data_IF_374167062380
#
_entry.id   IF_374167062380
#
_cell.length_a   1.000
_cell.length_b   1.000
_cell.length_c   1.000
_cell.angle_alpha   90.00
_cell.angle_beta   90.00
_cell.angle_gamma   90.00
#
_symmetry.space_group_name_H-M   'P 1'
#
loop_
_entity.id
_entity.type
_entity.pdbx_description
1 polymer ?
#
# COMPACT_ATOMS: atom_id res chain seq x y z
N UNK A 1 -10.97 18.31 5.91
CA UNK A 1 -10.56 16.88 4.80
C UNK A 1 -10.82 15.66 5.78
N UNK A 2 -11.91 14.47 5.40
CA UNK A 2 -12.34 13.52 6.16
C UNK A 2 -10.94 13.13 6.74
N UNK A 3 -10.34 12.29 7.78
CA UNK A 3 -9.37 11.86 8.32
C UNK A 3 -9.20 10.06 7.89
N UNK A 4 -8.90 9.36 6.75
CA UNK A 4 -8.91 8.28 6.54
C UNK A 4 -8.10 7.01 7.79
N UNK A 5 -7.17 7.58 8.18
CA UNK A 5 -6.42 6.40 8.80
C UNK A 5 -5.50 7.65 10.03
N UNK A 6 -6.26 7.05 11.39
CA UNK A 6 -5.83 7.57 12.82
C UNK A 6 -4.68 7.12 13.55
N UNK A 7 -3.72 7.08 14.10
CA UNK A 7 -2.67 6.59 14.70
C UNK A 7 -2.47 7.24 16.36
N UNK A 8 -2.54 6.86 17.28
CA UNK A 8 -2.21 7.74 18.20
C UNK A 8 -1.83 6.82 18.97
N UNK A 9 -0.28 7.50 19.58
CA UNK A 9 0.72 6.99 20.96
C UNK A 9 1.20 5.19 20.55
N UNK A 10 1.29 4.68 19.27
CA UNK A 10 1.27 3.53 19.12
C UNK A 10 3.08 3.05 19.22
N UNK A 11 2.96 1.60 19.92
CA UNK A 11 4.02 1.35 20.55
C UNK A 11 3.91 -0.09 20.14
N UNK A 12 5.46 -0.46 19.78
CA UNK A 12 5.74 -2.06 19.48
C UNK A 12 7.02 -2.26 20.05
N UNK A 13 7.09 -2.83 21.26
CA UNK A 13 8.36 -3.34 22.29
C UNK A 13 9.37 -3.21 21.53
N UNK A 14 10.61 -2.81 21.71
CA UNK A 14 11.82 -2.23 21.13
C UNK A 14 11.94 -1.67 19.59
N UNK A 15 10.62 -1.39 18.82
CA UNK A 15 10.90 -1.10 17.48
C UNK A 15 10.25 0.14 17.35
N UNK A 16 8.67 0.36 18.03
CA UNK A 16 7.72 1.61 17.88
C UNK A 16 7.80 2.33 18.90
N UNK A 17 8.00 4.32 19.17
CA UNK A 17 8.07 4.39 20.64
C UNK A 17 7.00 5.76 20.36
N UNK A 18 5.85 5.37 20.66
CA UNK A 18 4.96 6.20 20.55
C UNK A 18 4.42 7.22 19.44
N UNK A 19 4.72 6.22 18.37
CA UNK A 19 4.33 6.78 16.98
C UNK A 19 2.86 7.37 16.54
N UNK A 20 2.56 8.94 16.49
CA UNK A 20 1.68 9.14 15.96
C UNK A 20 1.23 9.96 14.76
N UNK A 21 0.70 10.00 13.72
CA UNK A 21 0.34 10.62 12.59
C UNK A 21 -1.26 10.15 12.60
N UNK A 22 -1.81 10.87 11.44
CA UNK A 22 -2.83 11.25 10.28
C UNK A 22 -2.88 10.92 9.17
N UNK A 23 -3.73 10.37 8.12
CA UNK A 23 -4.07 10.15 6.48
C UNK A 23 -4.89 10.68 6.26
N UNK A 24 -5.41 11.60 5.54
CA UNK A 24 -6.53 12.35 4.76
C UNK A 24 -6.92 11.30 3.40
N UNK A 25 -8.26 11.24 3.22
CA UNK A 25 -9.09 10.71 1.93
C UNK A 25 -8.07 11.11 0.88
N UNK A 26 -7.89 9.98 0.28
CA UNK A 26 -7.13 10.73 -0.91
C UNK A 26 -5.50 10.71 -1.29
N UNK A 27 -5.27 10.59 -0.20
CA UNK A 27 -3.76 11.24 0.51
C UNK A 27 -2.76 10.01 -0.36
N UNK A 28 -1.62 10.57 -1.00
CA UNK A 28 -0.62 9.62 -1.08
C UNK A 28 0.41 10.11 0.19
N UNK A 29 0.80 9.06 0.80
CA UNK A 29 1.64 8.72 2.15
C UNK A 29 2.62 8.05 2.00
N UNK A 30 4.30 8.36 2.05
CA UNK A 30 5.61 7.78 2.32
C UNK A 30 6.15 7.68 3.61
N UNK A 31 6.39 6.23 4.11
CA UNK A 31 6.78 6.26 5.50
C UNK A 31 8.14 5.80 5.22
N UNK A 32 9.54 7.12 5.62
CA UNK A 32 10.68 6.62 5.04
C UNK A 32 11.87 6.60 6.31
N UNK A 33 12.74 5.52 5.67
CA UNK A 33 13.48 5.69 7.24
C UNK A 33 14.80 4.42 6.83
N UNK A 34 15.56 4.29 7.53
CA UNK A 34 16.80 3.41 7.01
C UNK A 34 16.27 2.02 7.37
N UNK A 35 17.09 0.90 7.07
CA UNK A 35 16.57 -0.55 7.25
C UNK A 35 17.09 -0.63 8.98
N UNK A 36 15.58 -1.62 9.16
CA UNK A 36 15.70 -2.04 10.57
C UNK A 36 14.58 -0.24 11.32
N UNK A 37 14.61 0.43 10.93
CA UNK A 37 13.90 1.71 11.76
C UNK A 37 12.33 1.69 12.36
N UNK A 38 11.84 0.52 11.41
CA UNK A 38 10.38 -0.10 11.90
C UNK A 38 9.15 0.24 11.24
N UNK A 39 9.70 0.59 10.27
CA UNK A 39 8.97 1.17 8.82
C UNK A 39 7.85 0.44 8.80
N UNK A 40 7.94 -1.67 8.01
CA UNK A 40 7.23 -2.34 7.93
C UNK A 40 6.25 -3.08 9.20
N UNK A 41 7.25 -3.03 10.13
CA UNK A 41 6.38 -3.12 11.37
C UNK A 41 5.34 -2.14 11.93
N UNK A 42 5.55 -0.54 11.43
CA UNK A 42 4.88 0.28 11.31
C UNK A 42 3.05 0.07 10.41
N UNK A 43 3.70 -0.56 9.21
CA UNK A 43 3.05 -0.71 8.11
C UNK A 43 1.86 -2.19 8.94
N UNK A 44 2.61 -2.74 9.23
CA UNK A 44 1.93 -4.08 9.58
C UNK A 44 0.56 -3.88 11.17
N UNK A 45 1.35 -2.66 12.11
CA UNK A 45 0.04 -2.23 13.33
C UNK A 45 -0.58 -1.48 12.66
N UNK A 46 -0.11 -0.98 11.33
CA UNK A 46 -1.59 0.48 11.57
C UNK A 46 -2.64 -0.35 10.53
N UNK A 47 -2.23 -1.91 9.86
CA UNK A 47 -2.70 -2.17 8.86
C UNK A 47 -3.90 -3.60 9.73
N UNK A 48 -3.23 -3.33 11.26
CA UNK A 48 -4.45 -4.53 11.82
C UNK A 48 -3.55 -5.99 11.17
N UNK A 49 -2.42 -6.47 10.76
CA UNK A 49 -1.90 -7.29 10.81
C UNK A 49 -0.94 -7.79 11.49
N UNK A 50 -0.20 -6.89 12.65
CA UNK A 50 0.28 -7.12 14.13
C UNK A 50 -0.17 -6.54 14.85
N UNK A 51 -0.42 -7.03 16.29
CA UNK A 51 -0.79 -6.28 17.31
C UNK A 51 0.48 -5.64 17.45
N UNK A 52 -0.22 -4.08 17.94
CA UNK A 52 0.93 -3.41 18.66
C UNK A 52 0.92 -3.63 20.20
N UNK A 53 1.78 -2.86 21.21
CA UNK A 53 2.20 -3.14 23.11
C UNK A 53 1.38 -2.42 23.40
N UNK A 54 1.01 -1.04 22.18
CA UNK A 54 0.25 0.12 22.93
C UNK A 54 -0.26 0.93 22.18
N UNK A 55 -1.02 2.01 22.33
CA UNK A 55 -1.45 3.23 21.58
C UNK A 55 -2.96 2.66 20.71
N UNK A 56 -3.90 3.20 19.72
CA UNK A 56 -4.80 3.10 19.34
C UNK A 56 -4.29 3.60 17.45
N UNK A 57 -5.36 2.88 16.74
CA UNK A 57 -5.41 2.97 15.54
C UNK A 57 -6.98 3.40 14.99
N UNK A 58 -7.33 3.90 14.15
CA UNK A 58 -8.66 4.06 13.73
C UNK A 58 -8.31 4.00 12.00
N UNK A 59 -9.30 3.39 11.57
CA UNK A 59 -9.88 3.58 10.22
C UNK A 59 -11.35 4.04 9.76
N UNK A 60 -11.18 5.28 9.32
CA UNK A 60 -12.07 6.13 9.68
C UNK A 60 -13.02 6.19 10.76
N UNK A 61 -14.13 5.56 11.46
CA UNK A 61 -14.75 5.72 12.64
C UNK A 61 -14.37 4.29 13.49
N UNK A 62 -13.82 3.52 12.36
CA UNK A 62 -13.73 2.39 13.21
C UNK A 62 -12.20 2.02 13.86
N UNK A 63 -11.95 1.83 15.37
CA UNK A 63 -10.82 1.57 16.05
C UNK A 63 -10.29 -0.06 16.07
N UNK A 64 -9.39 -0.01 14.64
CA UNK A 64 -8.70 -1.19 14.11
C UNK A 64 -8.22 -1.92 15.87
N UNK A 65 -7.29 -1.64 16.64
CA UNK A 65 -6.94 -2.23 17.67
C UNK A 65 -7.55 -2.30 18.83
N UNK A 66 -8.48 -2.33 18.85
CA UNK A 66 -9.83 -3.14 19.59
C UNK A 66 -10.62 -4.27 19.25
N UNK A 67 -10.67 -4.55 18.04
CA UNK A 67 -10.86 -5.66 16.99
C UNK A 67 -10.41 -7.20 17.59
N UNK A 68 -11.42 -7.88 17.24
CA UNK A 68 -10.82 -9.25 17.31
C UNK A 68 -10.06 -9.79 16.15
N UNK A 69 -9.22 -10.80 15.99
CA UNK A 69 -8.48 -11.07 15.41
C UNK A 69 -9.38 -11.71 13.88
N UNK A 70 -10.60 -12.60 14.21
CA UNK A 70 -11.31 -12.41 12.84
C UNK A 70 -12.53 -11.38 12.63
N UNK A 71 -12.49 -10.25 13.07
CA UNK A 71 -13.30 -8.19 12.87
C UNK A 71 -12.26 -7.70 12.06
N UNK A 72 -10.83 -8.40 12.59
CA UNK A 72 -9.77 -7.38 11.62
C UNK A 72 -9.43 -8.30 10.17
N UNK A 73 -9.44 -9.46 10.08
CA UNK A 73 -9.67 -9.90 9.22
C UNK A 73 -10.39 -9.76 8.00
N UNK A 74 -12.15 -9.30 8.42
CA UNK A 74 -13.25 -9.18 7.35
C UNK A 74 -12.70 -7.77 7.53
N UNK A 75 -12.08 -6.65 8.02
CA UNK A 75 -11.61 -5.13 7.84
C UNK A 75 -10.65 -5.10 6.94
N UNK A 76 -9.96 -6.19 6.82
CA UNK A 76 -8.72 -6.08 5.86
C UNK A 76 -9.18 -6.94 4.54
N UNK A 77 -9.65 -7.38 4.55
CA UNK A 77 -10.65 -8.22 3.45
C UNK A 77 -11.51 -7.34 2.88
N UNK A 78 -12.23 -6.40 3.27
CA UNK A 78 -13.49 -5.49 2.88
C UNK A 78 -12.88 -3.67 2.31
N UNK A 79 -12.06 -3.80 3.04
CA UNK A 79 -11.56 -1.86 3.34
C UNK A 79 -10.18 -1.68 3.10
N UNK A 80 -8.98 -2.33 2.93
CA UNK A 80 -7.67 -2.34 3.13
C UNK A 80 -7.10 -3.13 1.78
N UNK A 81 -6.43 -2.56 0.93
CA UNK A 81 -5.55 -3.41 0.20
C UNK A 81 -4.05 -3.36 0.07
N UNK A 82 -3.32 -4.59 -0.05
CA UNK A 82 -2.12 -4.80 -0.08
C UNK A 82 -1.31 -4.86 -0.86
N UNK A 83 -0.10 -4.47 -0.74
CA UNK A 83 1.00 -4.95 -1.82
C UNK A 83 2.25 -5.12 -0.76
N UNK A 84 2.81 -6.31 -0.90
CA UNK A 84 3.89 -6.94 -0.38
C UNK A 84 5.16 -6.63 -1.26
N UNK A 85 6.48 -6.38 -0.32
CA UNK A 85 7.71 -6.45 -0.49
C UNK A 85 7.64 -7.79 -1.50
N UNK A 86 7.47 -8.84 -0.73
CA UNK A 86 7.37 -10.37 -1.57
C UNK A 86 5.99 -10.74 -2.05
N UNK A 87 5.93 -10.88 -3.56
CA UNK A 87 4.25 -10.77 -4.41
C UNK A 87 3.76 -11.41 -3.93
N UNK A 88 3.79 -12.56 -2.89
CA UNK A 88 2.89 -13.65 -2.30
C UNK A 88 2.05 -13.92 -2.94
N UNK A 89 2.15 -14.12 -4.14
CA UNK A 89 1.29 -14.91 -4.92
C UNK A 89 1.10 -16.44 -4.88
N UNK A 90 -0.04 -17.43 -4.94
CA UNK A 90 -0.15 -18.45 -4.87
C UNK A 90 0.07 -19.19 -5.95
N UNK A 91 1.42 -20.23 -5.57
CA UNK A 91 1.92 -20.94 -7.05
C UNK A 91 1.50 -21.56 -7.67
N UNK A 92 0.32 -21.97 -7.46
CA UNK A 92 -0.30 -23.30 -8.25
C UNK A 92 -1.81 -22.37 -8.59
N UNK A 93 -2.11 -21.36 -8.46
CA UNK A 93 -3.04 -20.58 -9.09
C UNK A 93 -2.34 -19.47 -10.40
N UNK A 94 -3.32 -19.54 -11.59
CA UNK A 94 -2.81 -18.69 -12.76
C UNK A 94 -2.36 -17.30 -12.24
N UNK A 95 -2.37 -16.28 -12.77
CA UNK A 95 -2.86 -14.66 -12.86
C UNK A 95 -3.88 -14.61 -11.91
N UNK A 96 -4.85 -14.43 -12.82
CA UNK A 96 -6.33 -14.56 -12.98
C UNK A 96 -6.94 -14.98 -11.32
N UNK A 97 -6.91 -16.20 -11.59
CA UNK A 97 -7.41 -16.67 -10.00
C UNK A 97 -6.73 -16.45 -9.40
N UNK A 98 -5.72 -15.87 -9.08
CA UNK A 98 -4.73 -15.49 -7.58
C UNK A 98 -5.57 -13.55 -7.90
N UNK A 99 -5.63 -12.95 -8.98
CA UNK A 99 -6.67 -11.64 -8.44
C UNK A 99 -7.91 -11.70 -8.36
N UNK A 100 -8.42 -12.78 -8.38
CA UNK A 100 -10.28 -13.44 -8.30
C UNK A 100 -10.41 -13.99 -6.55
N UNK A 101 -8.78 -14.50 -6.00
CA UNK A 101 -9.00 -15.08 -4.46
C UNK A 101 -9.82 -14.18 -3.75
N UNK A 102 -9.28 -12.39 -3.58
CA UNK A 102 -9.84 -12.01 -2.28
C UNK A 102 -11.21 -11.65 -2.42
N UNK A 103 -11.68 -11.37 -3.81
CA UNK A 103 -13.17 -10.94 -4.05
C UNK A 103 -13.62 -11.54 -3.70
N UNK A 104 -13.61 -13.50 -4.16
CA UNK A 104 -14.08 -14.57 -4.50
C UNK A 104 -14.59 -14.65 -2.92
N UNK A 105 -13.38 -14.77 -1.69
CA UNK A 105 -13.82 -14.79 -0.13
C UNK A 105 -14.76 -13.84 0.00
N UNK A 106 -14.31 -12.61 -0.74
CA UNK A 106 -15.70 -11.33 0.10
C UNK A 106 -16.69 -11.60 -0.19
N UNK A 107 -17.29 -12.31 -1.44
CA UNK A 107 -18.70 -12.72 -1.88
C UNK A 107 -18.85 -13.70 -0.99
N UNK A 108 -18.48 -15.01 -0.54
CA UNK A 108 -19.36 -15.70 -0.18
C UNK A 108 -20.52 -15.86 0.78
N UNK A 109 -21.34 -16.25 0.86
CA UNK A 109 -22.50 -16.03 1.63
C UNK A 109 -23.54 -14.84 1.63
N UNK A 110 -23.61 -13.69 0.63
CA UNK A 110 -24.62 -12.81 0.77
C UNK A 110 -25.04 -12.25 -0.75
N UNK A 111 -25.56 -12.83 -1.87
CA UNK A 111 -26.25 -12.89 -3.07
C UNK A 111 -25.22 -11.76 -3.65
N UNK A 112 -24.13 -11.87 -3.57
CA UNK A 112 -23.40 -10.90 -4.37
C UNK A 112 -23.10 -11.17 -5.81
N UNK A 113 -21.79 -10.05 -6.61
CA UNK A 113 -22.04 -11.38 -7.66
C UNK A 113 -21.80 -12.03 -8.28
N UNK A 114 -22.47 -12.55 -9.35
CA UNK A 114 -22.09 -13.80 -10.29
C UNK A 114 -20.53 -13.85 -10.14
N UNK A 115 -20.08 -15.19 -10.30
CA UNK A 115 -18.29 -15.59 -10.61
C UNK A 115 -18.23 -14.49 -12.53
N UNK A 116 -19.49 -14.95 -12.84
CA UNK A 116 -18.69 -14.10 -14.50
C UNK A 116 -18.42 -12.82 -14.00
N UNK A 117 -19.09 -11.49 -13.45
CA UNK A 117 -19.42 -10.68 -13.24
C UNK A 117 -17.95 -10.17 -12.82
N UNK A 118 -17.24 -10.97 -11.36
CA UNK A 118 -16.19 -11.26 -10.81
C UNK A 118 -14.75 -11.55 -11.81
N UNK A 119 -15.15 -12.00 -13.03
CA UNK A 119 -13.95 -12.45 -13.83
C UNK A 119 -14.21 -11.06 -15.07
N UNK A 120 -15.58 -10.69 -15.36
CA UNK A 120 -15.71 -9.57 -16.07
C UNK A 120 -14.86 -8.20 -15.19
N UNK A 121 -15.09 -8.09 -14.02
CA UNK A 121 -14.45 -7.03 -13.15
C UNK A 121 -12.84 -6.97 -13.22
N UNK A 122 -12.48 -8.35 -12.75
CA UNK A 122 -10.75 -8.99 -12.90
C UNK A 122 -10.47 -8.32 -14.28
N UNK A 123 -10.93 -8.87 -15.40
CA UNK A 123 -10.46 -8.70 -16.90
C UNK A 123 -10.14 -6.90 -16.89
N UNK A 124 -11.65 -6.06 -16.82
CA UNK A 124 -11.77 -4.88 -16.77
C UNK A 124 -10.18 -4.24 -16.01
N UNK A 125 -9.84 -4.48 -14.84
CA UNK A 125 -8.79 -4.10 -14.11
C UNK A 125 -7.70 -4.56 -14.55
N UNK A 126 -7.17 -5.63 -15.10
CA UNK A 126 -5.96 -6.36 -15.94
C UNK A 126 -5.70 -5.49 -17.11
N UNK A 127 -6.67 -4.72 -17.73
CA UNK A 127 -6.59 -3.79 -19.04
C UNK A 127 -6.15 -2.68 -18.51
N UNK A 128 -6.82 -2.25 -17.53
CA UNK A 128 -6.21 -0.62 -16.79
C UNK A 128 -4.63 -0.69 -16.24
N UNK A 129 -4.05 -2.01 -15.80
CA UNK A 129 -2.54 -2.41 -15.67
C UNK A 129 -1.77 -3.01 -16.69
N UNK A 130 -2.23 -2.99 -17.75
CA UNK A 130 -1.48 -3.67 -19.16
C UNK A 130 -1.27 -4.96 -19.17
N UNK A 131 -2.09 -5.75 -18.00
CA UNK A 131 -1.67 -7.44 -18.10
C UNK A 131 -2.95 -7.97 -18.52
N UNK A 132 -3.38 -7.72 -19.48
CA UNK A 132 -4.64 -8.31 -20.45
C UNK A 132 -4.53 -9.59 -20.72
N UNK A 133 -3.03 -9.94 -21.25
CA UNK A 133 -3.23 -11.47 -21.84
C UNK A 133 -2.16 -12.29 -20.73
N UNK A 134 -2.28 -12.20 -19.59
CA UNK A 134 -1.43 -12.91 -18.62
C UNK A 134 -2.37 -13.53 -17.71
N UNK A 135 -3.59 -13.48 -18.11
CA UNK A 135 -4.47 -14.01 -16.59
C UNK A 135 -4.72 -15.51 -16.91
N UNK A 136 -4.18 -16.42 -17.81
CA UNK A 136 -4.02 -17.90 -18.23
C UNK A 136 -2.85 -18.37 -17.56
N UNK A 137 -1.97 -17.45 -17.63
CA UNK A 137 -0.44 -17.80 -17.65
C UNK A 137 0.27 -18.09 -16.04
N UNK A 138 0.81 -19.25 -15.76
CA UNK A 138 1.08 -19.07 -14.64
C UNK A 138 2.22 -17.97 -14.08
N UNK A 139 2.91 -17.65 -12.40
CA UNK A 139 3.29 -16.82 -11.94
C UNK A 139 5.29 -16.86 -12.60
N UNK A 140 5.45 -17.74 -13.09
CA UNK A 140 6.59 -18.56 -13.43
C UNK A 140 6.88 -17.98 -14.58
N UNK A 141 5.40 -17.70 -15.52
CA UNK A 141 5.94 -17.34 -17.10
C UNK A 141 5.53 -15.89 -17.09
N UNK A 142 5.59 -15.21 -16.40
CA UNK A 142 5.50 -13.65 -16.14
C UNK A 142 6.74 -12.95 -15.74
N UNK A 143 7.11 -11.83 -16.36
CA UNK A 143 8.33 -10.73 -15.82
C UNK A 143 7.75 -10.41 -14.13
N UNK A 144 9.12 -10.30 -13.36
CA UNK A 144 8.78 -9.02 -12.02
C UNK A 144 7.61 -8.18 -12.36
N UNK A 145 7.73 -7.68 -13.11
CA UNK A 145 7.03 -6.15 -13.37
C UNK A 145 5.36 -6.37 -13.57
N UNK A 146 5.09 -7.59 -14.49
CA UNK A 146 3.67 -7.96 -14.79
C UNK A 146 3.35 -8.32 -13.51
N UNK A 147 4.16 -9.49 -12.60
CA UNK A 147 3.94 -10.53 -11.54
C UNK A 147 3.51 -9.04 -10.50
N UNK A 148 3.92 -7.82 -9.98
CA UNK A 148 3.62 -6.75 -9.57
C UNK A 148 2.60 -6.00 -9.93
N UNK A 149 2.40 -5.77 -11.37
CA UNK A 149 1.03 -5.49 -11.65
C UNK A 149 -0.08 -6.30 -11.11
N UNK A 150 -0.11 -7.51 -11.76
CA UNK A 150 -1.16 -8.45 -10.96
C UNK A 150 -1.55 -8.56 -9.68
N UNK A 151 -0.33 -7.96 -8.82
CA UNK A 151 -0.63 -7.58 -7.49
C UNK A 151 -1.15 -6.82 -6.87
N UNK A 152 -0.79 -5.26 -7.32
CA UNK A 152 -1.75 -4.26 -7.30
C UNK A 152 -3.55 -4.58 -8.17
N UNK A 153 -3.60 -5.39 -9.45
CA UNK A 153 -4.79 -5.81 -9.69
C UNK A 153 -5.31 -6.80 -8.85
N UNK A 154 -4.95 -7.35 -7.60
CA UNK A 154 -5.52 -8.29 -6.93
C UNK A 154 -5.94 -7.32 -5.72
N UNK A 155 -5.22 -6.52 -5.02
CA UNK A 155 -5.05 -5.48 -4.27
C UNK A 155 -6.32 -4.52 -4.15
N UNK A 156 -6.88 -4.44 -5.22
CA UNK A 156 -7.74 -3.62 -5.31
C UNK A 156 -9.47 -3.93 -6.18
N UNK A 157 -9.35 -5.24 -6.01
CA UNK A 157 -10.39 -6.00 -6.26
C UNK A 157 -11.71 -5.86 -5.35
N UNK A 158 -11.09 -5.64 -4.01
CA UNK A 158 -12.49 -5.12 -3.01
C UNK A 158 -12.38 -4.17 -2.99
N UNK A 159 -12.33 -3.27 -4.09
CA UNK A 159 -12.36 -1.71 -3.68
C UNK A 159 -11.98 -1.27 -2.25
N UNK A 160 -11.24 -1.32 -1.91
CA UNK A 160 -10.86 -0.74 -1.00
C UNK A 160 -10.49 0.37 -0.67
N UNK A 161 -10.26 1.56 0.57
CA UNK A 161 -10.18 2.84 1.04
C UNK A 161 -9.37 3.33 1.12
N UNK A 162 -8.39 2.17 1.41
CA UNK A 162 -6.75 2.41 1.90
C UNK A 162 -6.08 1.20 0.98
N UNK A 163 -5.22 1.72 0.40
CA UNK A 163 -4.38 0.70 -0.47
C UNK A 163 -2.57 0.73 0.69
N UNK A 164 -2.20 -0.47 1.21
CA UNK A 164 -0.62 -0.28 1.80
C UNK A 164 0.28 -0.86 1.02
N UNK A 165 1.52 -0.77 1.05
CA UNK A 165 2.43 -1.02 0.07
C UNK A 165 3.75 -0.65 0.81
N UNK A 166 3.90 -2.23 0.90
CA UNK A 166 5.75 -2.45 1.21
C UNK A 166 6.83 -2.63 0.78
N UNK A 167 7.40 -1.24 0.04
CA UNK A 167 8.31 -1.45 -0.62
C UNK A 167 8.25 -1.87 -2.39
N UNK A 168 7.08 -1.48 -2.55
CA UNK A 168 6.25 -2.45 -4.00
C UNK A 168 7.24 -2.22 -5.19
N UNK A 169 8.43 -1.26 -5.48
CA UNK A 169 9.16 -1.40 -6.50
C UNK A 169 10.73 -2.34 -6.39
N UNK A 170 10.57 -2.85 -4.59
CA UNK A 170 12.34 -3.24 -4.10
C UNK A 170 12.59 -4.27 -4.74
N UNK A 171 11.99 -5.37 -5.49
CA UNK A 171 12.76 -6.24 -6.05
C UNK A 171 12.86 -6.28 -7.41
N UNK A 172 12.64 -5.41 -8.49
CA UNK A 172 12.77 -4.83 -9.97
C UNK A 172 13.22 -3.92 -9.87
N UNK A 173 13.82 -3.87 -11.43
CA UNK A 173 14.30 -2.87 -11.87
C UNK A 173 14.18 -1.67 -12.50
N UNK A 174 14.88 -0.56 -12.43
CA UNK A 174 14.16 0.69 -12.86
C UNK A 174 13.51 0.84 -13.51
N UNK A 175 13.08 0.52 -14.76
CA UNK A 175 12.13 0.58 -15.79
C UNK A 175 10.96 0.12 -15.27
N UNK A 176 10.74 -1.35 -14.65
CA UNK A 176 9.39 -2.34 -13.73
C UNK A 176 9.42 -1.09 -12.76
N UNK A 177 10.18 -0.77 -11.93
CA UNK A 177 10.08 -0.11 -10.64
C UNK A 177 9.27 1.42 -10.86
N UNK A 178 9.75 2.21 -11.83
CA UNK A 178 8.81 3.26 -12.67
C UNK A 178 7.40 3.24 -12.99
N UNK A 179 7.20 2.23 -14.00
CA UNK A 179 5.86 1.36 -14.30
C UNK A 179 5.00 1.14 -13.07
N UNK A 180 5.43 0.32 -11.80
CA UNK A 180 4.71 0.29 -10.96
C UNK A 180 4.29 1.28 -10.13
N UNK A 181 5.11 2.62 -9.82
CA UNK A 181 4.75 3.80 -8.84
C UNK A 181 4.08 4.78 -10.50
N UNK A 182 3.83 4.89 -11.51
CA UNK A 182 3.27 5.39 -12.39
C UNK A 182 1.75 4.46 -12.09
N UNK A 183 1.73 3.32 -12.34
CA UNK A 183 0.26 2.95 -11.82
C UNK A 183 -0.69 3.03 -10.79
N UNK A 184 0.75 2.87 -9.55
CA UNK A 184 -0.14 3.28 -7.96
C UNK A 184 -0.58 5.07 -8.28
N UNK A 185 0.48 6.02 -8.94
CA UNK A 185 0.22 7.39 -9.16
C UNK A 185 -1.34 7.32 -9.63
N UNK A 186 -1.03 6.80 -10.92
CA UNK A 186 -2.99 6.67 -11.43
C UNK A 186 -4.22 6.49 -10.53
N UNK A 187 -4.01 5.73 -9.75
CA UNK A 187 -4.59 4.84 -8.63
C UNK A 187 -5.06 5.91 -7.34
N UNK A 188 -4.31 6.99 -7.08
CA UNK A 188 -4.02 7.95 -6.27
C UNK A 188 -4.92 9.50 -6.99
N UNK A 189 -4.50 9.57 -8.32
CA UNK A 189 -5.40 10.68 -8.74
C UNK A 189 -6.73 10.37 -8.94
N UNK A 190 -7.27 8.63 -9.52
CA UNK A 190 -8.39 8.65 -9.12
C UNK A 190 -9.42 8.44 -7.35
N UNK A 191 -8.34 8.90 -6.88
CA UNK A 191 -9.00 9.07 -5.44
C UNK A 191 -8.21 7.77 -4.57
N UNK A 192 -7.47 6.94 -4.71
CA UNK A 192 -7.09 6.19 -3.88
C UNK A 192 -6.36 6.75 -2.96
N UNK A 193 -6.61 5.93 -1.53
CA UNK A 193 -5.86 6.95 -0.60
C UNK A 193 -4.24 5.52 -0.21
N UNK A 194 -3.11 5.93 -0.23
CA UNK A 194 -2.10 4.94 -0.43
C UNK A 194 -1.01 5.53 0.64
N UNK A 195 -0.70 4.45 1.86
CA UNK A 195 -0.10 4.15 2.45
C UNK A 195 1.43 3.52 1.82
N UNK A 196 2.73 4.37 1.64
CA UNK A 196 3.80 3.16 1.14
C UNK A 196 4.79 3.48 1.85
N UNK A 197 5.78 2.20 2.17
CA UNK A 197 7.25 2.32 2.58
C UNK A 197 8.36 1.94 1.74
N UNK A 198 8.94 3.25 1.71
CA UNK A 198 10.06 2.65 1.24
C UNK A 198 11.36 3.41 1.48
N UNK A 199 12.40 3.18 0.82
CA UNK A 199 13.77 3.66 0.94
C UNK A 199 14.09 4.71 -0.15
N UNK A 200 13.54 4.83 -1.12
CA UNK A 200 13.95 5.32 -2.46
C UNK A 200 12.78 6.34 -2.40
N UNK A 201 13.88 7.52 -2.63
CA UNK A 201 13.48 9.24 -2.72
C UNK A 201 12.79 9.27 -3.67
N UNK A 202 12.89 8.68 -4.62
CA UNK A 202 12.11 8.87 -6.14
C UNK A 202 11.11 8.49 -5.91
N UNK A 203 10.34 7.22 -5.28
CA UNK A 203 9.44 6.95 -5.22
C UNK A 203 8.70 8.22 -4.11
N UNK A 204 9.09 8.14 -2.88
CA UNK A 204 8.60 9.19 -1.82
C UNK A 204 8.59 10.93 -2.49
N UNK A 205 9.35 11.23 -4.10
CA UNK A 205 9.29 12.06 -4.06
C UNK A 205 7.60 12.55 -5.03
N UNK A 206 7.25 11.05 -5.19
CA UNK A 206 5.80 10.83 -6.10
C UNK A 206 4.25 11.42 -5.45
N UNK A 207 5.07 10.94 -3.41
CA UNK A 207 3.88 11.06 -2.36
C UNK A 207 3.42 12.61 -2.26
N UNK A 208 2.15 12.87 -2.04
CA UNK A 208 1.85 14.25 -1.11
C UNK A 208 2.59 14.56 -0.16
N UNK A 209 2.90 14.10 0.75
CA UNK A 209 3.54 13.75 2.30
C UNK A 209 4.44 12.69 2.89
N UNK A 210 5.63 12.98 3.17
CA UNK A 210 6.51 11.92 4.10
C UNK A 210 6.73 12.47 5.44
N UNK A 211 6.72 10.75 5.85
CA UNK A 211 7.19 11.19 7.01
C UNK A 211 8.41 9.85 7.08
N UNK A 212 9.81 10.46 7.83
CA UNK A 212 10.42 9.79 8.52
C UNK A 212 10.58 9.53 9.56
N UNK A 213 10.76 7.94 9.62
CA UNK A 213 11.20 7.36 10.77
C UNK A 213 12.16 6.63 10.83
N UNK A 214 13.21 6.93 12.31
CA UNK A 214 14.35 6.66 12.46
C UNK A 214 14.19 5.75 13.97
N UNK A 215 14.91 5.04 14.23
CA UNK A 215 14.82 3.92 15.88
C UNK A 215 13.39 3.92 16.41
N UNK A 216 12.56 3.83 15.36
CA UNK A 216 10.99 3.91 16.16
C UNK A 216 10.21 5.12 16.31
N UNK A 217 10.64 6.43 16.02
CA UNK A 217 10.70 7.33 16.12
C UNK A 217 10.12 8.13 14.95
N UNK A 218 9.30 9.16 14.89
CA UNK A 218 9.15 10.03 13.64
C UNK A 218 9.61 11.08 14.06
N UNK A 219 10.73 11.89 13.20
CA UNK A 219 11.64 12.19 13.40
C UNK A 219 11.63 13.36 12.19
N UNK A 220 10.60 13.74 11.68
CA UNK A 220 10.39 15.22 10.79
C UNK A 220 9.10 14.48 9.79
N UNK A 221 8.60 15.46 9.20
CA UNK A 221 7.75 15.27 8.12
C UNK A 221 7.45 16.23 6.89
N UNK A 222 7.41 16.00 5.92
CA UNK A 222 7.63 16.97 4.14
C UNK A 222 6.23 16.92 3.77
N UNK A 223 5.77 17.88 3.84
CA UNK A 223 4.69 18.17 2.59
C UNK A 223 5.26 18.75 1.40
N UNK A 224 4.88 17.95 0.57
CA UNK A 224 4.70 18.10 -0.77
C UNK A 224 3.55 18.39 -2.10
N UNK A 225 2.78 18.71 -1.72
CA UNK A 225 1.10 18.70 -1.95
C UNK A 225 1.00 17.22 -3.53
N UNK A 226 0.15 17.85 -3.58
CA UNK A 226 0.10 16.30 -4.99
C UNK A 226 0.93 17.02 -5.97
N UNK A 227 1.25 15.93 -6.93
CA UNK A 227 2.03 15.94 -7.79
C UNK A 227 1.34 16.77 -9.05
N UNK A 228 2.57 17.73 -9.65
CA UNK A 228 1.97 18.52 -10.53
C UNK A 228 2.83 17.81 -11.82
N UNK A 229 2.43 17.69 -13.60
CA UNK A 229 2.95 17.37 -14.15
C UNK A 229 4.32 18.46 -14.47
N UNK A 230 5.69 18.26 -14.42
CA UNK A 230 6.86 18.75 -14.57
C UNK A 230 7.75 19.31 -13.28
N UNK A 231 7.01 19.31 -12.38
CA UNK A 231 7.64 19.19 -11.24
C UNK A 231 9.01 17.75 -10.52
N UNK A 232 8.62 16.59 -11.32
CA UNK A 232 9.35 15.17 -10.79
C UNK A 232 10.11 15.64 -9.84
N UNK A 233 11.48 16.13 -10.61
CA UNK A 233 13.23 16.27 -10.61
C UNK A 233 12.84 17.24 -9.17
N UNK A 234 12.50 18.34 -9.32
CA UNK A 234 12.67 19.64 -8.39
C UNK A 234 12.15 18.95 -6.83
N UNK A 235 11.21 18.04 -6.78
CA UNK A 235 10.50 17.26 -5.63
C UNK A 235 11.54 16.28 -5.15
N UNK A 236 12.12 15.52 -6.45
CA UNK A 236 13.36 14.88 -5.86
C UNK A 236 14.48 15.14 -4.89
N UNK A 237 14.84 16.48 -5.41
CA UNK A 237 15.90 17.30 -5.37
C UNK A 237 15.62 18.03 -3.76
N UNK A 238 14.43 18.38 -3.87
CA UNK A 238 13.70 18.69 -2.55
C UNK A 238 13.99 17.57 -0.92
N UNK A 239 13.27 16.25 -1.45
CA UNK A 239 13.23 15.37 -0.39
C UNK A 239 14.37 14.77 -0.17
N UNK A 240 15.53 14.96 -1.55
CA UNK A 240 16.87 14.17 -1.00
C UNK A 240 17.96 15.22 0.00
N UNK A 241 17.37 16.58 -0.59
CA UNK A 241 18.20 17.80 0.60
C UNK A 241 17.28 17.18 2.17
N UNK A 242 16.09 17.28 2.13
CA UNK A 242 15.34 17.19 3.34
C UNK A 242 16.05 16.10 4.07
N UNK A 243 15.95 14.82 3.20
CA UNK A 243 16.76 13.30 3.79
C UNK A 243 18.42 13.78 4.52
N UNK A 244 18.98 14.71 3.73
CA UNK A 244 20.69 14.75 4.26
C UNK A 244 20.25 15.44 5.42
N UNK A 245 19.43 16.76 5.89
CA UNK A 245 19.23 17.13 6.84
C UNK A 245 19.18 16.67 8.17
N UNK A 246 18.22 14.91 8.04
CA UNK A 246 17.67 14.21 8.68
C UNK A 246 18.96 13.47 9.18
N UNK A 247 19.83 13.51 8.68
CA UNK A 247 20.99 12.65 8.67
C UNK A 247 21.19 11.19 7.82
N UNK A 248 20.18 11.40 6.44
CA UNK A 248 20.03 10.10 5.51
C UNK A 248 21.58 9.53 5.20
#
# INVERSE_FOLDING_TARGET
>A
MDKLLRVENLNKDKILHKVSFEMEQGEMLAIMGPSGSGKSTLLYNVSGMDQPTGGKVWLGDTEITGLSEDAKADLRLHRMGFIFQQMNMIANLNILDNILLPVMQANKGKGGKSKSELIAEAKRRMRQLSISELGSRQITQVSGGQLQRACICRSIMNEPEILFADEPPGALNKSAAGEVVAELLKLNQEGMSILIVTHDSKVASTCDRIIYLLDGDIRGELGLGKLENSMEKQREERVNRWLMDMGW
#
